data_IF_392449360060
#
_entry.id   IF_392449360060
#
_cell.length_a   1.000
_cell.length_b   1.000
_cell.length_c   1.000
_cell.angle_alpha   90.00
_cell.angle_beta   90.00
_cell.angle_gamma   90.00
#
_symmetry.space_group_name_H-M   'P 1'
#
loop_
_entity.id
_entity.type
_entity.pdbx_description
1 polymer ?
#
# COMPACT_ATOMS: atom_id res chain seq x y z
N UNK A 1 -23.26 21.81 -47.62
CA UNK A 1 -23.42 20.32 -46.46
C UNK A 1 -22.91 19.44 -46.14
N UNK A 2 -22.08 19.70 -44.94
CA UNK A 2 -21.82 18.01 -44.51
C UNK A 2 -22.23 18.08 -43.49
N UNK A 3 -23.15 16.74 -44.13
CA UNK A 3 -24.49 16.15 -42.72
C UNK A 3 -23.03 15.36 -42.36
N UNK A 4 -23.34 14.94 -40.87
CA UNK A 4 -22.11 13.85 -40.21
C UNK A 4 -23.36 12.77 -40.69
N UNK A 5 -22.49 11.25 -40.11
CA UNK A 5 -23.54 10.33 -40.38
C UNK A 5 -24.33 10.45 -39.38
N UNK A 6 -25.63 10.20 -39.79
CA UNK A 6 -27.07 10.42 -38.91
C UNK A 6 -28.31 9.22 -38.49
N UNK A 7 -28.76 9.15 -37.43
CA UNK A 7 -29.09 7.64 -37.25
C UNK A 7 -29.29 6.68 -38.11
N UNK A 8 -29.65 6.96 -39.43
CA UNK A 8 -30.33 6.38 -40.42
C UNK A 8 -28.82 5.81 -40.84
N UNK A 9 -27.84 6.41 -41.29
CA UNK A 9 -26.58 5.66 -41.50
C UNK A 9 -26.04 5.13 -40.61
N UNK A 10 -26.01 4.97 -39.29
CA UNK A 10 -25.39 4.14 -38.84
C UNK A 10 -26.27 3.26 -38.59
N UNK A 11 -28.01 3.08 -38.40
CA UNK A 11 -28.72 1.77 -38.85
C UNK A 11 -28.35 0.95 -40.07
N UNK A 12 -28.24 1.75 -41.71
CA UNK A 12 -27.54 1.01 -42.65
C UNK A 12 -25.82 0.06 -42.42
N UNK A 13 -25.01 0.35 -41.34
CA UNK A 13 -24.59 0.10 -41.09
C UNK A 13 -24.02 -1.14 -40.58
N UNK A 14 -25.21 -0.79 -39.53
CA UNK A 14 -25.27 -1.92 -38.20
C UNK A 14 -25.79 -2.77 -38.93
N UNK A 15 -27.16 -2.71 -40.16
CA UNK A 15 -27.56 -3.65 -40.72
C UNK A 15 -26.76 -4.58 -41.55
N UNK A 16 -25.62 -4.26 -42.53
CA UNK A 16 -24.38 -4.45 -43.19
C UNK A 16 -23.45 -5.05 -41.94
N UNK A 17 -23.14 -5.09 -40.85
CA UNK A 17 -22.16 -5.82 -39.65
C UNK A 17 -23.05 -6.77 -39.21
N UNK A 18 -24.80 -6.88 -39.11
CA UNK A 18 -25.62 -8.07 -38.66
C UNK A 18 -25.27 -8.81 -39.41
N UNK A 19 -25.84 -8.38 -40.64
CA UNK A 19 -25.16 -9.80 -42.18
C UNK A 19 -24.34 -9.84 -42.37
N UNK A 20 -23.05 -9.48 -41.92
CA UNK A 20 -21.74 -10.14 -41.86
C UNK A 20 -21.67 -11.15 -40.86
N UNK A 21 -21.95 -11.32 -39.62
CA UNK A 21 -21.10 -11.11 -38.43
C UNK A 21 -22.60 -12.38 -37.76
N UNK A 22 -23.84 -11.52 -37.76
CA UNK A 22 -25.11 -12.34 -37.47
C UNK A 22 -25.41 -11.74 -36.63
N UNK A 23 -26.85 -11.12 -35.96
CA UNK A 23 -27.24 -11.11 -34.57
C UNK A 23 -26.78 -11.27 -33.23
N UNK A 24 -26.66 -12.65 -33.23
CA UNK A 24 -25.85 -13.11 -32.28
C UNK A 24 -24.58 -13.15 -31.93
N UNK A 25 -23.93 -12.10 -32.52
CA UNK A 25 -22.51 -11.99 -32.73
C UNK A 25 -22.15 -10.84 -31.78
N UNK A 26 -23.39 -10.04 -31.53
CA UNK A 26 -22.81 -8.83 -31.37
C UNK A 26 -22.86 -8.80 -29.84
N UNK A 27 -24.46 -9.51 -29.14
CA UNK A 27 -24.68 -9.76 -27.62
C UNK A 27 -23.45 -10.77 -27.00
N UNK A 28 -22.56 -11.80 -27.72
CA UNK A 28 -22.05 -12.81 -27.51
C UNK A 28 -20.65 -11.92 -27.28
N UNK A 29 -20.34 -11.24 -27.98
CA UNK A 29 -18.82 -10.39 -28.02
C UNK A 29 -18.91 -9.16 -27.07
N UNK A 30 -20.01 -8.43 -26.59
CA UNK A 30 -20.44 -7.48 -25.21
C UNK A 30 -20.43 -8.41 -24.22
N UNK A 31 -20.74 -9.60 -24.11
CA UNK A 31 -21.02 -10.52 -23.03
C UNK A 31 -19.75 -10.71 -22.77
N UNK A 32 -18.61 -11.74 -23.73
CA UNK A 32 -17.19 -11.91 -23.53
C UNK A 32 -16.58 -10.49 -23.23
N UNK A 33 -16.39 -9.86 -23.46
CA UNK A 33 -15.77 -8.36 -23.64
C UNK A 33 -16.07 -7.77 -22.15
N UNK A 34 -17.39 -8.05 -21.67
CA UNK A 34 -18.13 -7.88 -20.42
C UNK A 34 -17.48 -8.18 -19.36
N UNK A 35 -17.51 -9.62 -19.35
CA UNK A 35 -17.08 -10.57 -18.31
C UNK A 35 -15.27 -10.49 -18.24
N UNK A 36 -14.49 -10.26 -19.23
CA UNK A 36 -13.25 -10.22 -19.45
C UNK A 36 -13.00 -8.90 -18.46
N UNK A 37 -13.79 -7.98 -18.82
CA UNK A 37 -13.53 -6.72 -18.22
C UNK A 37 -13.97 -6.79 -16.63
N UNK A 38 -15.10 -7.35 -15.73
CA UNK A 38 -15.55 -7.55 -14.85
C UNK A 38 -14.10 -8.54 -13.85
N UNK A 39 -13.79 -9.78 -14.57
CA UNK A 39 -12.89 -10.31 -14.28
C UNK A 39 -11.44 -9.66 -13.69
N UNK A 40 -10.94 -9.28 -14.96
CA UNK A 40 -9.57 -7.98 -14.90
C UNK A 40 -10.04 -6.78 -13.44
N UNK A 41 -11.26 -6.56 -13.30
CA UNK A 41 -10.83 -5.35 -12.47
C UNK A 41 -11.40 -5.96 -11.17
N UNK A 42 -11.47 -7.27 -10.94
CA UNK A 42 -11.71 -7.77 -9.79
C UNK A 42 -10.60 -8.28 -9.15
N UNK A 43 -9.56 -9.11 -10.22
CA UNK A 43 -8.35 -9.51 -10.08
C UNK A 43 -7.01 -7.96 -9.70
N UNK A 44 -7.58 -6.75 -10.42
CA UNK A 44 -6.87 -5.52 -10.09
C UNK A 44 -7.04 -5.02 -8.54
N UNK A 45 -8.66 -4.79 -7.67
CA UNK A 45 -8.64 -5.00 -6.75
C UNK A 45 -7.87 -5.95 -5.61
N UNK A 46 -8.09 -7.12 -5.92
CA UNK A 46 -7.75 -8.03 -5.20
C UNK A 46 -5.79 -8.08 -5.21
N UNK A 47 -5.61 -7.66 -5.80
CA UNK A 47 -3.84 -7.03 -6.37
C UNK A 47 -3.71 -6.25 -5.23
N UNK A 48 -4.61 -4.80 -5.44
CA UNK A 48 -4.35 -3.68 -3.93
C UNK A 48 -4.32 -4.10 -3.20
N UNK A 49 -5.72 -4.76 -2.65
CA UNK A 49 -5.99 -5.30 -1.35
C UNK A 49 -4.20 -5.90 -1.05
N UNK A 50 -3.93 -6.88 -1.14
CA UNK A 50 -3.17 -7.98 -0.73
C UNK A 50 -1.70 -6.90 -0.37
N UNK A 51 -1.37 -5.88 -1.66
CA UNK A 51 -0.78 -5.45 -1.50
C UNK A 51 -0.73 -4.05 -0.27
N UNK A 52 -1.85 -4.21 -0.11
CA UNK A 52 -2.40 -2.66 0.91
C UNK A 52 -2.06 -3.94 2.52
N UNK A 53 -2.19 -5.10 2.03
CA UNK A 53 -2.38 -5.99 3.66
C UNK A 53 -0.52 -6.59 3.60
N UNK A 54 0.08 -6.49 2.77
CA UNK A 54 1.18 -6.92 3.06
C UNK A 54 2.09 -5.96 3.48
N UNK A 55 1.61 -4.15 3.29
CA UNK A 55 2.30 -3.03 3.73
C UNK A 55 1.77 -2.66 5.42
N UNK A 56 0.78 -2.89 5.42
CA UNK A 56 0.01 -3.39 7.14
C UNK A 56 1.46 -4.05 7.92
N UNK A 57 1.50 -5.59 7.25
CA UNK A 57 2.07 -6.58 8.09
C UNK A 57 3.72 -6.21 8.33
N UNK A 58 4.35 -5.23 6.75
CA UNK A 58 5.65 -4.65 7.14
C UNK A 58 5.33 -3.45 8.42
N UNK A 59 5.04 -2.90 8.47
CA UNK A 59 4.75 -1.58 9.59
C UNK A 59 4.25 -2.21 10.75
N UNK A 60 3.59 -2.92 11.07
CA UNK A 60 3.40 -3.77 12.36
C UNK A 60 4.97 -4.79 12.59
N UNK A 61 5.31 -5.32 11.53
CA UNK A 61 6.72 -5.60 11.96
C UNK A 61 7.91 -5.01 12.28
N UNK A 62 7.80 -3.44 11.87
CA UNK A 62 8.40 -2.32 12.11
C UNK A 62 8.17 -1.81 13.51
N UNK A 63 6.85 -1.95 13.96
CA UNK A 63 6.72 -1.16 15.19
C UNK A 63 6.84 -2.61 16.42
N UNK A 64 6.85 -3.89 15.91
CA UNK A 64 6.86 -4.58 17.01
C UNK A 64 8.47 -4.82 17.19
N UNK A 65 9.47 -4.78 16.43
CA UNK A 65 10.86 -3.97 16.65
C UNK A 65 11.38 -2.67 17.61
N UNK A 66 10.36 -1.60 17.54
CA UNK A 66 10.19 -0.85 17.79
C UNK A 66 10.13 -0.84 19.28
N UNK A 67 9.15 -1.67 19.62
CA UNK A 67 8.93 -1.61 21.19
C UNK A 67 9.72 -2.80 21.93
N UNK A 68 10.14 -3.63 21.48
CA UNK A 68 11.81 -4.30 21.69
C UNK A 68 12.97 -3.79 22.00
N UNK A 69 13.30 -2.90 21.26
CA UNK A 69 14.29 -1.70 21.32
C UNK A 69 14.03 -0.81 22.41
N UNK A 70 12.87 -0.19 22.51
CA UNK A 70 12.85 0.72 23.57
C UNK A 70 12.98 -0.09 24.83
N UNK A 71 12.77 -1.68 25.66
CA UNK A 71 13.49 -2.25 26.78
C UNK A 71 14.99 -2.60 26.31
N UNK A 72 15.46 -2.60 25.22
CA UNK A 72 16.63 -2.94 25.52
C UNK A 72 17.78 -1.60 25.62
N UNK A 73 17.11 0.05 25.25
CA UNK A 73 17.84 1.00 25.23
C UNK A 73 17.94 1.57 26.40
N UNK A 74 16.85 1.41 27.56
CA UNK A 74 16.74 1.77 29.09
C UNK A 74 17.61 0.76 29.85
N UNK A 75 17.91 -0.59 29.56
CA UNK A 75 18.74 -1.33 30.39
C UNK A 75 20.62 -0.95 30.19
N UNK A 76 21.01 -0.51 28.66
CA UNK A 76 22.07 0.08 28.47
C UNK A 76 22.53 1.21 28.78
N UNK A 77 21.48 1.95 28.68
CA UNK A 77 21.91 3.51 29.30
C UNK A 77 21.94 3.41 31.22
N UNK A 78 21.09 2.55 31.81
CA UNK A 78 21.56 2.92 32.80
C UNK A 78 22.89 1.90 33.17
N UNK A 79 23.07 0.53 32.88
CA UNK A 79 24.57 0.06 32.93
C UNK A 79 25.58 0.61 32.62
N UNK A 80 25.66 1.93 31.67
CA UNK A 80 27.13 2.54 31.43
C UNK A 80 26.84 3.55 31.93
N UNK A 81 26.16 4.26 32.79
CA UNK A 81 25.64 5.26 34.10
C UNK A 81 26.79 4.52 35.43
N UNK A 82 26.24 3.61 35.41
CA UNK A 82 27.04 2.90 36.51
C UNK A 82 28.26 2.50 36.55
N UNK A 83 28.55 2.35 35.73
CA UNK A 83 30.30 2.06 34.53
C UNK A 83 30.98 3.65 35.18
N UNK A 84 30.42 4.47 34.88
CA UNK A 84 30.78 5.47 34.74
C UNK A 84 30.96 6.55 36.22
N UNK A 85 30.23 5.60 37.44
CA UNK A 85 29.90 5.85 38.54
C UNK A 85 29.06 7.11 38.50
N UNK A 86 28.25 7.10 37.78
CA UNK A 86 27.01 8.40 38.26
C UNK A 86 25.82 7.65 38.41
N UNK A 87 25.23 8.34 39.29
CA UNK A 87 24.39 7.70 40.33
C UNK A 87 22.64 7.64 39.62
N UNK A 88 22.15 6.38 39.93
CA UNK A 88 20.90 5.79 38.92
C UNK A 88 19.61 6.11 39.71
N UNK A 89 19.71 6.10 40.90
CA UNK A 89 18.83 6.42 42.28
C UNK A 89 18.37 7.87 41.26
N UNK A 90 16.65 7.80 41.44
CA UNK A 90 15.86 9.23 41.11
C UNK A 90 16.41 10.02 39.53
N UNK A 91 16.69 9.72 38.79
CA UNK A 91 17.42 10.07 37.71
C UNK A 91 16.44 9.28 36.26
N UNK A 92 16.31 10.50 35.27
CA UNK A 92 15.26 9.95 34.25
C UNK A 92 16.47 9.70 33.02
N UNK A 93 16.14 8.45 32.52
CA UNK A 93 16.70 7.98 31.19
C UNK A 93 17.70 8.90 30.42
N UNK A 94 16.78 10.08 30.14
CA UNK A 94 17.05 10.98 29.54
C UNK A 94 18.62 12.40 30.44
N UNK A 95 18.65 11.89 31.41
CA UNK A 95 19.36 13.27 32.46
C UNK A 95 20.76 12.24 32.26
N UNK A 96 20.63 11.11 32.52
CA UNK A 96 21.67 10.31 32.51
C UNK A 96 22.61 10.56 31.08
N UNK A 97 21.55 10.25 29.95
CA UNK A 97 22.36 10.52 28.57
C UNK A 97 22.80 11.56 28.55
N UNK A 98 22.57 12.84 29.02
CA UNK A 98 23.24 14.29 29.27
C UNK A 98 24.30 14.24 29.62
N UNK A 99 24.20 13.71 30.99
CA UNK A 99 25.40 13.44 31.78
C UNK A 99 26.74 12.56 31.45
N UNK A 100 26.29 11.30 31.05
CA UNK A 100 27.52 11.08 30.12
C UNK A 100 27.47 11.73 29.04
N UNK A 101 27.29 12.34 28.39
CA UNK A 101 27.90 12.63 27.43
C UNK A 101 28.51 14.26 27.67
N UNK A 102 28.45 14.75 29.01
CA UNK A 102 29.13 15.92 29.27
C UNK A 102 30.55 15.23 30.03
N UNK A 103 30.24 14.19 30.52
CA UNK A 103 31.68 13.38 30.75
C UNK A 103 32.75 13.09 30.02
N UNK A 104 32.01 12.64 28.72
CA UNK A 104 33.21 12.19 27.10
C UNK A 104 33.45 13.14 26.66
N UNK A 105 33.00 14.62 26.77
CA UNK A 105 33.37 15.55 25.76
C UNK A 105 34.71 16.22 26.35
N UNK A 106 34.84 16.31 27.71
CA UNK A 106 35.75 16.76 28.15
C UNK A 106 37.19 16.01 28.75
#
# INVERSE_FOLDING_TARGET
MIGGIGPSEMMLIFAVLLLLFGANKLPELARSMGTSMGEFKKAQKESEQSLRDYEKSLKNATQVKSTEQAKEKDSNVKQVASNLGISVEGKSNDELLVEINSMLKN
#
